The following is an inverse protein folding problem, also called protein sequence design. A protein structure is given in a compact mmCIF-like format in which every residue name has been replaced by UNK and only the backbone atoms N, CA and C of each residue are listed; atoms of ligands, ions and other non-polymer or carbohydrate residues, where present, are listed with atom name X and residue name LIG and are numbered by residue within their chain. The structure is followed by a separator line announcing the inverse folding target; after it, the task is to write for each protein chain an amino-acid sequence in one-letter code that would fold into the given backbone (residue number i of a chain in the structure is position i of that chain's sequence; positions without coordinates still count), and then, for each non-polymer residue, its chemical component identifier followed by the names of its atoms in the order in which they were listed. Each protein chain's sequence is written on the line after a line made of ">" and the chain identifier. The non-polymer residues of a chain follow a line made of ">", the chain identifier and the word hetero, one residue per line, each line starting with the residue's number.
data_IF_656955919765
#
_entry.id   IF_656955919765
#
_cell.length_a   1.000
_cell.length_b   1.000
_cell.length_c   1.000
_cell.angle_alpha   90.00
_cell.angle_beta   90.00
_cell.angle_gamma   90.00
#
_symmetry.space_group_name_H-M   'P 1'
#
loop_
_entity.id
_entity.type
_entity.pdbx_description
1 polymer ?
#
# COMPACT_ATOMS: atom_id res chain seq x y z
N UNK A 1 -66.57 47.78 -2.86
CA UNK A 1 -66.21 45.72 -2.96
C UNK A 1 -64.89 45.44 -2.50
N UNK A 2 -64.38 44.88 -1.20
CA UNK A 2 -63.11 44.73 -0.99
C UNK A 2 -61.89 45.30 -1.81
N UNK A 3 -61.33 45.81 -0.81
CA UNK A 3 -59.71 45.63 -0.79
C UNK A 3 -59.03 45.80 0.21
N UNK A 4 -59.13 45.01 1.50
CA UNK A 4 -57.75 44.14 1.79
C UNK A 4 -56.46 44.84 2.33
N UNK A 5 -56.42 44.64 3.53
CA UNK A 5 -55.05 45.76 3.73
C UNK A 5 -53.99 44.28 3.51
N UNK A 6 -52.77 44.42 3.49
CA UNK A 6 -51.53 43.81 3.96
C UNK A 6 -50.57 44.13 4.67
N UNK A 7 -50.40 43.98 5.55
CA UNK A 7 -49.21 44.37 7.04
C UNK A 7 -48.20 43.77 6.33
N UNK A 8 -46.92 44.28 6.08
CA UNK A 8 -45.66 43.81 5.56
C UNK A 8 -45.18 43.12 7.09
N UNK A 9 -44.67 42.00 6.96
CA UNK A 9 -44.35 41.03 8.15
C UNK A 9 -43.37 41.20 7.56
N UNK A 10 -42.17 41.68 8.18
CA UNK A 10 -40.67 41.88 8.29
C UNK A 10 -40.04 40.49 8.85
N UNK A 11 -40.17 39.54 8.19
CA UNK A 11 -39.22 37.91 8.33
C UNK A 11 -37.27 38.74 8.91
N UNK A 12 -37.26 39.17 9.75
CA UNK A 12 -35.81 39.04 10.36
C UNK A 12 -34.96 37.27 9.50
N UNK A 13 -34.39 38.24 8.24
CA UNK A 13 -33.24 36.69 8.48
C UNK A 13 -32.60 36.51 9.41
N UNK A 14 -32.88 35.39 10.18
CA UNK A 14 -31.48 35.00 11.05
C UNK A 14 -30.70 34.74 10.40
N UNK A 15 -29.63 35.64 9.94
CA UNK A 15 -28.20 34.85 9.77
C UNK A 15 -27.22 33.69 10.83
N UNK A 16 -27.70 32.32 10.78
CA UNK A 16 -26.95 31.20 11.30
C UNK A 16 -25.68 31.73 10.75
N UNK A 17 -25.18 32.70 11.55
CA UNK A 17 -23.03 32.39 11.38
C UNK A 17 -22.98 31.41 12.25
N UNK A 18 -22.64 30.68 10.68
CA UNK A 18 -21.67 29.73 11.18
C UNK A 18 -20.63 29.54 11.74
N UNK A 19 -20.51 29.20 13.27
CA UNK A 19 -19.42 29.37 13.78
C UNK A 19 -17.87 29.26 13.01
N UNK A 20 -17.06 30.47 13.33
CA UNK A 20 -15.44 30.94 12.42
C UNK A 20 -14.87 28.94 12.84
N UNK A 21 -15.09 28.38 13.81
CA UNK A 21 -14.58 27.34 14.05
C UNK A 21 -14.70 26.14 13.53
N UNK A 22 -16.32 26.06 12.71
CA UNK A 22 -16.52 24.67 11.71
C UNK A 22 -16.07 24.54 10.90
N UNK A 23 -15.05 25.96 10.21
CA UNK A 23 -14.47 25.95 8.84
C UNK A 23 -13.18 25.17 9.33
N UNK A 24 -12.45 25.42 10.24
CA UNK A 24 -10.99 24.76 10.42
C UNK A 24 -11.26 23.31 10.93
N UNK A 25 -12.19 23.10 11.62
CA UNK A 25 -12.56 21.54 11.76
C UNK A 25 -12.52 21.08 10.37
N UNK A 26 -13.59 21.45 10.11
CA UNK A 26 -13.67 20.87 8.61
C UNK A 26 -13.02 20.49 7.56
N UNK A 27 -11.91 21.58 7.92
CA UNK A 27 -11.16 21.29 6.64
C UNK A 27 -9.86 20.72 7.24
N UNK A 28 -9.51 20.46 8.54
CA UNK A 28 -8.75 19.49 9.08
C UNK A 28 -9.32 17.88 8.91
N UNK A 29 -10.50 17.84 9.04
CA UNK A 29 -11.50 16.53 8.62
C UNK A 29 -10.87 15.80 7.19
N UNK A 30 -11.36 16.66 6.64
CA UNK A 30 -11.10 17.12 4.83
C UNK A 30 -9.86 16.35 4.62
N UNK A 31 -8.78 16.73 5.43
CA UNK A 31 -7.89 16.18 4.77
C UNK A 31 -6.93 14.92 5.54
N UNK A 32 -7.62 14.47 6.67
CA UNK A 32 -7.84 13.25 7.24
C UNK A 32 -8.76 12.00 5.97
N UNK A 33 -9.24 12.62 6.00
CA UNK A 33 -10.03 11.36 4.74
C UNK A 33 -9.29 11.43 3.29
N UNK A 34 -9.05 12.30 2.79
CA UNK A 34 -7.85 13.11 2.24
C UNK A 34 -6.64 11.60 2.03
N UNK A 35 -5.81 11.97 2.79
CA UNK A 35 -4.43 11.36 3.24
C UNK A 35 -4.93 9.85 3.77
N UNK A 36 -6.03 9.38 4.16
CA UNK A 36 -6.46 8.17 4.23
C UNK A 36 -6.69 7.69 2.79
N UNK A 37 -7.37 8.69 2.20
CA UNK A 37 -7.83 8.26 0.47
C UNK A 37 -6.31 7.69 -0.15
N UNK A 38 -5.69 8.51 0.19
CA UNK A 38 -4.27 8.63 -0.76
C UNK A 38 -3.25 7.35 -0.11
N UNK A 39 -3.57 6.99 0.96
CA UNK A 39 -3.00 5.85 1.62
C UNK A 39 -3.38 4.63 1.44
N UNK A 40 -4.50 4.37 1.16
CA UNK A 40 -5.04 3.14 0.33
C UNK A 40 -4.57 3.00 -1.02
N UNK A 41 -4.54 3.80 -2.01
CA UNK A 41 -4.22 4.06 -3.40
C UNK A 41 -2.94 3.74 -3.48
N UNK A 42 -2.14 4.50 -2.57
CA UNK A 42 -0.68 4.61 -2.63
C UNK A 42 -0.01 3.04 -1.91
N UNK A 43 -0.72 2.47 -1.05
CA UNK A 43 -0.25 0.94 -0.74
C UNK A 43 -1.81 0.21 -0.82
N UNK A 44 -1.91 -0.28 -1.95
CA UNK A 44 -3.09 -1.08 -2.21
C UNK A 44 -3.00 -2.32 -1.40
N UNK A 45 -1.76 -2.70 -0.90
CA UNK A 45 -1.37 -3.90 0.77
C UNK A 45 -1.79 -3.43 1.66
N UNK A 46 -1.90 -2.19 2.13
CA UNK A 46 -2.64 -1.59 3.27
C UNK A 46 -3.77 -2.00 3.09
N UNK A 47 -4.85 -1.43 1.74
CA UNK A 47 -5.74 -1.53 1.56
C UNK A 47 -6.42 -2.80 1.94
N UNK A 48 -6.01 -3.52 0.80
CA UNK A 48 -6.15 -5.25 1.44
C UNK A 48 -6.06 -5.73 2.88
N UNK A 49 -5.76 -5.36 3.62
CA UNK A 49 -5.45 -5.19 5.11
C UNK A 49 -6.51 -4.52 6.05
N UNK A 50 -7.28 -3.71 5.44
CA UNK A 50 -8.12 -2.84 5.73
C UNK A 50 -9.38 -3.45 5.33
N UNK A 51 -9.48 -4.64 4.55
CA UNK A 51 -10.79 -5.13 4.18
C UNK A 51 -10.95 -4.08 2.90
N UNK A 52 -10.53 -3.40 2.23
CA UNK A 52 -10.77 -2.32 1.27
C UNK A 52 -10.26 -3.21 -0.54
N UNK A 53 -10.90 -3.59 -0.70
CA UNK A 53 -10.56 -4.27 -2.04
C UNK A 53 -10.93 -3.56 -3.82
N UNK A 54 -11.15 -2.38 -3.06
CA UNK A 54 -10.89 -1.04 -4.08
C UNK A 54 -9.65 -1.43 -5.12
N UNK A 55 -8.78 -1.67 -4.64
CA UNK A 55 -6.82 -1.76 -5.33
C UNK A 55 -6.72 -2.97 -5.34
N UNK A 56 -7.00 -4.54 -4.39
CA UNK A 56 -6.83 -5.14 -4.76
C UNK A 56 -6.26 -6.38 -5.91
N UNK A 57 -6.45 -5.56 -7.25
CA UNK A 57 -5.71 -6.17 -8.54
C UNK A 57 -4.04 -5.51 -8.53
N UNK A 58 -3.42 -4.77 -7.47
CA UNK A 58 -2.08 -4.19 -7.92
C UNK A 58 -1.38 -4.54 -6.72
N UNK A 59 -0.20 -3.94 -6.88
CA UNK A 59 0.84 -4.04 -5.77
C UNK A 59 1.47 -2.35 -5.79
N UNK A 60 1.94 -1.89 -4.51
CA UNK A 60 2.69 -1.01 -4.46
C UNK A 60 3.94 -0.91 -5.48
N UNK A 61 3.32 0.44 -6.09
CA UNK A 61 4.88 0.42 -7.05
C UNK A 61 5.94 1.35 -6.59
N UNK A 62 6.88 0.69 -6.61
CA UNK A 62 7.99 0.90 -6.16
C UNK A 62 9.15 1.40 -7.14
N UNK A 63 8.83 1.90 -8.49
CA UNK A 63 9.43 2.98 -9.30
C UNK A 63 9.83 4.19 -8.29
N UNK A 64 11.71 4.54 -8.90
CA UNK A 64 11.87 6.15 -8.55
C UNK A 64 10.46 7.25 -8.14
N UNK A 65 10.01 7.32 -9.90
CA UNK A 65 8.94 8.27 -9.84
C UNK A 65 7.42 8.07 -9.07
N UNK A 66 7.13 6.66 -8.46
CA UNK A 66 5.95 6.62 -7.83
C UNK A 66 6.59 6.74 -6.08
N UNK A 67 8.03 6.55 -5.64
CA UNK A 67 8.51 6.99 -4.56
C UNK A 67 8.70 8.59 -3.92
N UNK A 68 9.43 9.32 -5.40
CA UNK A 68 9.30 10.07 -5.38
C UNK A 68 7.94 11.02 -5.30
N UNK A 69 7.09 10.88 -6.16
CA UNK A 69 5.62 11.62 -6.11
C UNK A 69 5.08 11.17 -4.87
N UNK A 70 4.84 9.76 -4.05
CA UNK A 70 4.74 9.31 -2.34
C UNK A 70 5.25 10.17 -1.53
N UNK A 71 6.50 10.60 -1.78
CA UNK A 71 7.03 11.67 -0.98
C UNK A 71 6.75 13.21 -1.23
N UNK A 72 6.53 13.58 -2.19
CA UNK A 72 6.24 14.53 -2.65
C UNK A 72 4.68 15.14 -1.51
N UNK A 73 3.59 14.64 -1.84
CA UNK A 73 2.48 14.11 -1.42
C UNK A 73 2.94 14.02 0.16
N UNK A 74 3.70 13.75 0.72
CA UNK A 74 3.74 13.97 2.41
C UNK A 74 4.25 15.24 2.96
N UNK A 75 5.24 15.77 1.77
CA UNK A 75 5.30 17.41 2.33
C UNK A 75 3.96 18.12 1.69
N UNK A 76 3.20 17.86 0.49
CA UNK A 76 2.29 19.06 0.66
C UNK A 76 1.20 18.75 1.35
N UNK A 77 1.01 17.60 2.26
CA UNK A 77 0.45 17.19 3.52
C UNK A 77 0.49 17.55 4.58
N UNK A 78 1.96 18.00 4.87
CA UNK A 78 1.92 19.00 5.67
C UNK A 78 1.86 20.58 5.70
N UNK A 79 2.26 21.07 4.29
CA UNK A 79 2.04 22.14 3.95
C UNK A 79 0.37 22.44 4.12
N UNK A 80 -0.60 21.76 3.82
CA UNK A 80 -1.91 22.07 3.99
C UNK A 80 -2.59 21.39 5.24
N UNK A 81 -1.50 20.67 6.08
CA UNK A 81 -1.99 20.97 7.40
C UNK A 81 -1.71 22.58 8.34
N UNK A 82 -0.40 22.80 8.15
CA UNK A 82 0.22 23.82 8.28
C UNK A 82 -0.86 25.21 8.12
N UNK A 83 -1.35 25.23 6.68
CA UNK A 83 -2.53 26.53 6.23
C UNK A 83 -3.68 26.24 7.67
N UNK A 84 -4.12 25.42 8.25
CA UNK A 84 -5.32 25.56 8.79
C UNK A 84 -4.43 26.23 10.20
N UNK A 85 -5.15 27.04 10.84
CA UNK A 85 -5.21 27.80 11.98
C UNK A 85 -5.28 27.15 13.29
N UNK A 86 -4.10 26.11 13.49
CA UNK A 86 -4.38 25.56 15.02
C UNK A 86 -5.26 25.95 16.21
N UNK A 87 -4.99 27.48 16.59
CA UNK A 87 -5.51 27.85 17.77
C UNK A 87 -7.21 27.91 17.41
N UNK A 88 -7.74 28.40 16.36
CA UNK A 88 -9.30 27.98 16.05
C UNK A 88 -10.18 26.88 16.27
N UNK A 89 -9.06 25.55 15.93
CA UNK A 89 -9.81 23.83 16.75
C UNK A 89 -9.94 24.26 17.81
N UNK A 90 -10.63 23.16 18.06
CA UNK A 90 -11.47 22.46 19.48
C UNK A 90 -10.33 22.02 20.04
N UNK A 91 -9.98 21.75 21.87
CA UNK A 91 -8.78 21.28 22.43
C UNK A 91 -8.70 19.76 21.56
N UNK A 92 -9.75 18.64 21.47
CA UNK A 92 -9.50 17.14 20.77
C UNK A 92 -9.11 17.72 19.17
N UNK A 93 -9.60 18.71 18.22
CA UNK A 93 -8.85 18.48 16.60
C UNK A 93 -7.59 19.29 17.14
N UNK A 94 -6.93 20.20 18.08
CA UNK A 94 -5.71 20.04 18.48
C UNK A 94 -4.94 19.02 18.62
N UNK A 95 -5.14 18.13 19.39
CA UNK A 95 -4.27 16.81 19.76
C UNK A 95 -4.79 15.88 18.03
N UNK A 96 -5.40 15.98 17.72
CA UNK A 96 -5.23 15.49 16.47
C UNK A 96 -4.12 16.15 15.39
N UNK A 97 -4.67 17.31 14.98
CA UNK A 97 -3.45 18.10 14.30
C UNK A 97 -2.26 17.77 15.33
N UNK A 98 -1.83 18.31 16.10
CA UNK A 98 -0.34 17.60 16.75
C UNK A 98 0.51 16.69 16.46
N UNK A 99 -1.03 15.22 16.54
CA UNK A 99 -0.40 14.08 16.05
C UNK A 99 -0.10 13.94 14.83
N UNK A 100 -0.86 14.33 14.09
CA UNK A 100 -0.79 13.98 12.26
C UNK A 100 0.37 15.03 12.25
N UNK A 101 0.40 16.17 12.47
CA UNK A 101 1.85 16.64 12.40
C UNK A 101 3.13 16.05 12.26
N UNK A 102 3.27 15.23 13.78
CA UNK A 102 4.41 14.35 14.37
C UNK A 102 4.25 13.46 13.51
N UNK A 103 3.67 12.70 12.80
CA UNK A 103 3.43 11.43 12.05
C UNK A 103 4.29 12.08 10.49
N UNK A 104 3.39 13.10 9.91
CA UNK A 104 3.74 13.74 8.69
C UNK A 104 5.25 14.17 8.85
N UNK A 105 5.82 14.98 9.92
CA UNK A 105 7.26 15.18 9.99
C UNK A 105 8.04 14.22 10.11
N UNK A 106 7.69 13.07 10.81
CA UNK A 106 8.48 12.04 10.92
C UNK A 106 8.76 10.83 9.70
N UNK A 107 7.44 11.06 9.05
CA UNK A 107 7.80 10.15 7.63
C UNK A 107 8.46 11.12 6.27
N UNK A 108 8.67 12.09 6.23
CA UNK A 108 9.77 13.47 6.01
C UNK A 108 11.20 13.28 6.35
N UNK A 109 10.99 12.85 7.64
CA UNK A 109 12.33 12.65 8.01
C UNK A 109 13.25 11.68 7.89
N UNK A 110 12.54 10.90 8.16
CA UNK A 110 12.83 9.80 7.45
C UNK A 110 13.20 9.24 6.06
N UNK A 111 12.89 10.62 5.17
CA UNK A 111 13.09 10.29 3.67
C UNK A 111 14.53 9.76 3.05
N UNK A 112 15.42 10.93 4.04
CA UNK A 112 17.01 10.81 4.12
C UNK A 112 17.33 9.71 4.06
N UNK A 113 17.12 8.76 5.24
CA UNK A 113 17.66 7.84 5.10
C UNK A 113 17.53 6.50 3.71
N UNK A 114 16.61 7.09 3.27
CA UNK A 114 16.25 6.06 1.70
C UNK A 114 15.93 4.80 1.82
N UNK A 115 14.81 3.94 3.14
CA UNK A 115 14.90 2.65 3.69
C UNK A 115 14.62 2.05 2.13
N UNK A 116 13.89 2.69 1.38
CA UNK A 116 13.13 1.93 -0.11
C UNK A 116 14.08 1.12 -0.56
N UNK A 117 15.67 1.93 -0.08
CA UNK A 117 17.11 0.77 -0.83
C UNK A 117 17.35 -0.76 -0.43
N UNK A 118 16.15 -1.10 1.10
CA UNK A 118 16.62 -2.19 1.20
C UNK A 118 14.94 -2.93 1.56
N UNK A 119 14.77 -3.20 -0.09
CA UNK A 119 13.16 -3.60 -0.44
C UNK A 119 12.45 -4.95 0.28
N UNK A 120 14.04 -5.79 0.96
CA UNK A 120 13.32 -6.85 1.40
C UNK A 120 14.08 -6.73 2.64
N UNK A 121 13.07 -7.88 3.67
CA UNK A 121 13.77 -8.62 4.87
C UNK A 121 12.86 -9.46 5.03
N UNK A 122 13.42 -10.00 6.54
CA UNK A 122 12.65 -11.06 6.36
C UNK A 122 11.32 -11.77 7.05
N UNK A 123 10.30 -10.52 7.10
CA UNK A 123 9.30 -10.47 7.28
C UNK A 123 8.51 -9.50 6.24
N UNK A 124 9.00 -8.69 4.91
CA UNK A 124 8.68 -7.99 4.52
C UNK A 124 9.69 -7.79 2.87
N UNK A 125 8.97 -7.93 1.90
CA UNK A 125 9.34 -7.59 0.01
C UNK A 125 8.27 -9.08 -0.63
N UNK A 126 8.86 -8.91 -1.92
CA UNK A 126 8.25 -10.19 -2.73
C UNK A 126 8.62 -11.56 -2.39
N UNK A 127 9.18 -11.51 -1.92
CA UNK A 127 9.51 -13.30 -1.89
C UNK A 127 8.12 -13.81 -0.48
N UNK A 128 7.44 -13.10 0.24
CA UNK A 128 6.21 -13.63 0.85
C UNK A 128 4.92 -12.66 0.39
N UNK A 129 5.11 -12.61 -0.61
CA UNK A 129 3.58 -11.70 -1.27
C UNK A 129 2.46 -12.37 -1.31
N UNK A 130 2.81 -13.78 -1.78
CA UNK A 130 1.56 -14.86 -1.47
C UNK A 130 0.75 -14.68 0.11
N UNK A 131 1.59 -14.13 1.05
CA UNK A 131 0.52 -14.27 2.25
C UNK A 131 -0.63 -13.16 2.21
N UNK A 132 -0.76 -12.08 1.25
CA UNK A 132 -1.78 -11.29 1.42
C UNK A 132 -2.76 -12.09 0.81
N UNK A 133 -3.02 -13.48 0.19
CA UNK A 133 -3.80 -13.99 -0.03
C UNK A 133 -4.96 -14.41 1.22
N UNK A 134 -4.52 -14.48 2.39
CA UNK A 134 -4.92 -14.82 3.42
C UNK A 134 -5.94 -13.69 4.11
N UNK A 135 -5.67 -12.56 3.51
CA UNK A 135 -6.86 -11.57 3.69
C UNK A 135 -7.68 -10.70 2.39
N UNK A 136 -7.50 -11.80 1.66
CA UNK A 136 -8.50 -11.25 0.52
C UNK A 136 -9.35 -12.71 1.13
N UNK A 137 -11.15 -11.90 0.14
CA UNK A 137 -12.23 -12.30 0.58
C UNK A 137 -12.64 -14.20 -0.04
N UNK A 138 -11.82 -13.94 -1.46
CA UNK A 138 -12.66 -15.39 -2.30
C UNK A 138 -13.62 -15.82 -2.49
N UNK A 139 -14.51 -14.65 -2.48
CA UNK A 139 -16.43 -15.04 -2.01
C UNK A 139 -16.83 -14.92 -3.46
N UNK A 140 -15.98 -13.71 -4.74
CA UNK A 140 -16.89 -13.73 -5.99
C UNK A 140 -15.66 -14.15 -7.10
N UNK A 141 -16.36 -14.19 -8.54
CA UNK A 141 -15.37 -14.37 -9.55
C UNK A 141 -14.19 -13.39 -9.32
N UNK A 142 -14.68 -12.16 -9.15
CA UNK A 142 -13.75 -11.14 -9.34
C UNK A 142 -13.40 -10.80 -8.10
N UNK A 143 -13.00 -11.35 -7.07
CA UNK A 143 -12.05 -11.83 -6.30
C UNK A 143 -11.19 -12.43 -6.73
N UNK A 144 -10.91 -13.63 -7.19
CA UNK A 144 -10.10 -14.54 -8.07
C UNK A 144 -9.50 -13.79 -9.24
N UNK A 145 -9.99 -12.97 -9.97
CA UNK A 145 -9.42 -12.35 -11.05
C UNK A 145 -8.72 -10.98 -10.60
N UNK A 146 -9.03 -10.76 -9.27
CA UNK A 146 -7.98 -9.39 -9.04
C UNK A 146 -6.78 -10.31 -8.11
N UNK A 147 -7.10 -11.07 -7.47
CA UNK A 147 -5.42 -12.11 -7.57
C UNK A 147 -4.66 -12.41 -8.54
N UNK A 148 -5.48 -12.75 -9.34
CA UNK A 148 -4.49 -13.25 -10.50
C UNK A 148 -4.03 -12.02 -11.23
N UNK A 149 -4.72 -10.66 -11.02
CA UNK A 149 -3.87 -9.38 -11.81
C UNK A 149 -2.81 -9.35 -10.43
N UNK A 150 -2.98 -9.59 -9.40
CA UNK A 150 -1.81 -9.48 -8.82
C UNK A 150 -0.65 -10.30 -8.67
N UNK A 151 -0.63 -11.45 -9.35
CA UNK A 151 -0.29 -12.61 -9.42
C UNK A 151 0.70 -12.18 -10.57
N UNK A 152 0.19 -12.05 -11.47
CA UNK A 152 0.76 -11.75 -13.34
C UNK A 152 1.64 -10.21 -12.75
N UNK A 153 1.25 -9.55 -11.76
CA UNK A 153 2.27 -8.28 -11.63
C UNK A 153 3.24 -8.65 -11.11
N UNK A 154 3.57 -9.62 -9.94
CA UNK A 154 4.63 -10.53 -9.33
C UNK A 154 6.19 -9.83 -10.10
N UNK A 155 6.28 -10.52 -11.40
CA UNK A 155 7.41 -10.18 -12.07
C UNK A 155 8.12 -8.44 -12.13
N UNK A 156 7.28 -7.39 -11.96
CA UNK A 156 7.49 -6.11 -12.21
C UNK A 156 7.74 -5.83 -10.77
N UNK A 157 7.20 -6.28 -10.20
CA UNK A 157 7.58 -5.99 -8.29
C UNK A 157 8.53 -6.38 -8.28
N UNK A 158 9.26 -7.37 -8.53
CA UNK A 158 10.36 -8.27 -8.30
C UNK A 158 11.09 -7.86 -9.26
N UNK A 159 11.00 -6.97 -9.82
CA UNK A 159 12.07 -6.24 -10.97
C UNK A 159 12.70 -4.65 -10.28
N UNK A 160 11.27 -4.19 -9.70
CA UNK A 160 11.45 -2.63 -8.88
C UNK A 160 12.45 -3.39 -7.78
N UNK A 161 12.09 -4.08 -7.40
CA UNK A 161 12.91 -4.32 -5.69
C UNK A 161 14.42 -4.90 -5.92
N UNK A 162 14.83 -5.79 -7.40
CA UNK A 162 16.09 -5.88 -7.49
C UNK A 162 16.95 -4.72 -8.09
N UNK A 163 15.53 -3.37 -8.74
CA UNK A 163 16.44 -1.92 -9.11
C UNK A 163 17.04 -1.29 -7.64
N UNK A 164 16.03 -1.64 -6.57
CA UNK A 164 15.86 -0.78 -5.72
C UNK A 164 17.83 -1.21 -4.77
N UNK A 165 17.25 -2.49 -4.77
CA UNK A 165 18.48 -3.45 -4.00
C UNK A 165 19.96 -3.28 -4.72
N UNK A 166 19.57 -2.89 -6.40
CA UNK A 166 21.25 -2.31 -7.02
C UNK A 166 21.67 -1.19 -6.28
N UNK A 167 20.53 -0.20 -6.45
CA UNK A 167 21.25 0.95 -5.83
C UNK A 167 21.52 1.05 -4.45
N UNK A 168 20.81 0.13 -3.75
CA UNK A 168 20.98 0.09 -2.10
C UNK A 168 23.19 -0.34 -2.02
N UNK A 169 23.41 -1.70 -2.66
CA UNK A 169 24.29 -1.85 -3.43
C UNK A 169 25.50 -0.80 -3.66
N UNK A 170 24.85 0.57 -4.72
CA UNK A 170 25.77 1.15 -4.91
C UNK A 170 26.01 2.52 -3.74
N UNK A 171 24.91 2.75 -3.18
CA UNK A 171 24.03 3.38 -1.95
C UNK A 171 25.93 3.31 -0.48
N UNK A 172 25.87 1.56 -0.78
CA UNK A 172 26.19 0.88 0.50
C UNK A 172 24.80 0.91 1.96
N UNK A 173 23.98 1.07 1.20
CA UNK A 173 22.68 1.02 2.00
C UNK A 173 22.44 -0.03 2.02
N UNK A 174 22.97 -0.80 3.10
CA UNK A 174 22.81 -2.51 3.01
C UNK A 174 21.90 -3.37 4.18
N UNK A 175 20.76 -4.06 4.28
CA UNK A 175 20.23 -4.13 5.46
C UNK A 175 21.43 -5.48 6.29
N UNK A 176 21.50 -5.25 7.45
CA UNK A 176 21.83 -6.55 8.39
C UNK A 176 21.97 -7.83 8.40
N UNK A 177 23.29 -8.75 7.82
CA UNK A 177 23.16 -9.90 6.96
C UNK A 177 22.66 -11.09 8.04
N UNK A 178 22.59 -10.89 9.02
CA UNK A 178 21.99 -11.78 10.32
C UNK A 178 20.16 -12.04 10.15
N UNK A 179 19.68 -10.84 9.09
CA UNK A 179 18.28 -10.94 8.91
C UNK A 179 18.11 -11.43 7.64
N UNK A 180 19.25 -11.60 6.51
CA UNK A 180 18.80 -11.76 5.30
C UNK A 180 19.33 -13.06 4.79
N UNK A 181 20.17 -13.74 6.13
CA UNK A 181 19.95 -15.19 5.99
C UNK A 181 18.82 -15.99 5.91
N UNK A 182 17.91 -15.78 6.35
CA UNK A 182 16.57 -16.44 6.33
C UNK A 182 15.98 -16.09 4.94
N UNK A 183 16.12 -15.24 4.16
CA UNK A 183 15.41 -14.68 2.47
C UNK A 183 15.47 -15.89 1.41
N UNK A 184 17.03 -16.37 1.42
CA UNK A 184 17.13 -17.08 0.43
C UNK A 184 15.90 -18.89 0.14
N UNK A 185 15.91 -18.87 1.69
CA UNK A 185 14.89 -19.98 1.75
C UNK A 185 13.31 -19.47 0.98
N UNK A 186 12.80 -18.35 1.90
CA UNK A 186 11.94 -17.87 1.31
C UNK A 186 11.60 -17.82 -0.35
N UNK A 187 12.40 -17.07 -0.91
CA UNK A 187 12.67 -16.60 -1.85
C UNK A 187 12.48 -18.82 -2.86
N UNK A 188 13.07 -19.15 -2.21
CA UNK A 188 13.31 -20.67 -3.04
C UNK A 188 12.01 -21.51 -2.53
N UNK A 189 10.92 -21.51 -1.31
CA UNK A 189 9.92 -21.91 -1.36
C UNK A 189 8.81 -21.54 -2.77
N UNK A 190 9.44 -20.21 -3.05
CA UNK A 190 8.02 -19.48 -4.45
C UNK A 190 8.71 -20.48 -5.65
N UNK A 191 9.51 -20.93 -5.74
CA UNK A 191 10.19 -22.00 -6.80
C UNK A 191 10.04 -23.21 -6.71
N UNK A 192 8.66 -23.45 -7.95
CA UNK A 192 8.13 -24.80 -7.46
C UNK A 192 7.85 -25.83 -8.99
N UNK A 193 7.82 -26.83 -8.92
CA UNK A 193 7.97 -27.71 -10.49
C UNK A 193 6.41 -27.79 -11.06
N UNK A 194 5.63 -28.03 -9.44
CA UNK A 194 4.48 -28.23 -9.66
C UNK A 194 3.36 -26.99 -9.41
N UNK A 195 2.87 -26.62 -10.48
CA UNK A 195 2.12 -24.60 -10.18
C UNK A 195 1.29 -25.16 -9.19
N UNK A 196 0.97 -26.45 -9.19
CA UNK A 196 -0.67 -26.26 -7.74
C UNK A 196 0.03 -26.65 -6.94
N UNK A 197 0.98 -26.74 -6.56
CA UNK A 197 2.06 -26.34 -4.71
C UNK A 197 2.27 -25.37 -4.65
N UNK A 198 2.40 -24.09 -5.60
CA UNK A 198 2.68 -22.74 -5.21
C UNK A 198 1.64 -22.26 -4.13
N UNK A 199 2.43 -21.33 -2.95
CA UNK A 199 1.38 -20.82 -2.15
C UNK A 199 0.26 -19.58 -2.41
N UNK A 200 0.83 -19.31 -3.59
CA UNK A 200 0.09 -18.45 -4.33
C UNK A 200 -1.00 -19.08 -5.79
N UNK A 201 -0.82 -20.28 -5.34
CA UNK A 201 -2.27 -20.84 -5.86
C UNK A 201 -3.60 -21.29 -4.96
N UNK A 202 -2.77 -21.03 -3.99
CA UNK A 202 -3.52 -22.22 -2.37
C UNK A 202 -5.07 -21.42 -2.64
N UNK A 203 -5.65 -20.41 -2.88
CA UNK A 203 -6.60 -19.62 -3.28
C UNK A 203 -8.02 -20.82 -4.25
N UNK A 204 -6.93 -21.23 -5.28
CA UNK A 204 -7.97 -21.84 -6.78
C UNK A 204 -7.94 -23.12 -6.57
N UNK A 205 -7.58 -24.44 -5.27
CA UNK A 205 -7.50 -25.53 -5.07
C UNK A 205 -8.83 -25.81 -4.37
N UNK A 206 -9.65 -24.30 -3.32
CA UNK A 206 -11.12 -24.46 -2.92
C UNK A 206 -11.76 -23.35 -3.60
N UNK A 207 -12.94 -23.69 -4.53
CA UNK A 207 -13.55 -22.34 -4.23
C UNK A 207 -14.71 -22.14 -3.67
N UNK A 208 -15.36 -20.85 -2.98
CA UNK A 208 -16.97 -20.88 -2.40
C UNK A 208 -17.91 -21.64 -3.77
N UNK A 209 -18.80 -22.19 -2.82
CA UNK A 209 -20.12 -22.32 -3.49
C UNK A 209 -20.19 -21.73 -4.29
N UNK A 210 -20.53 -20.51 -4.22
CA UNK A 210 -21.16 -19.18 -5.59
C UNK A 210 -20.32 -19.52 -6.72
N UNK A 211 -18.92 -19.91 -6.61
CA UNK A 211 -18.26 -20.10 -8.18
C UNK A 211 -18.94 -20.73 -8.94
N UNK A 212 -19.41 -20.10 -10.21
CA UNK A 212 -20.12 -21.16 -11.19
C UNK A 212 -18.84 -22.05 -11.96
N UNK A 213 -19.00 -23.35 -11.98
CA UNK A 213 -18.13 -24.62 -12.18
C UNK A 213 -17.16 -23.87 -13.70
N UNK A 214 -17.84 -23.58 -14.56
CA UNK A 214 -17.20 -23.43 -16.07
C UNK A 214 -16.01 -22.44 -15.24
N UNK A 215 -16.76 -21.29 -14.69
CA UNK A 215 -15.48 -20.09 -13.98
C UNK A 215 -13.99 -20.98 -13.22
N UNK A 216 -14.54 -21.96 -12.41
CA UNK A 216 -13.50 -22.47 -11.54
C UNK A 216 -12.22 -23.11 -12.62
N UNK A 217 -12.87 -23.89 -13.67
CA UNK A 217 -11.87 -24.48 -14.69
C UNK A 217 -10.65 -23.35 -14.89
N UNK A 218 -11.86 -22.31 -15.47
CA UNK A 218 -10.92 -21.43 -16.15
C UNK A 218 -9.86 -20.91 -15.47
N UNK A 219 -10.31 -20.41 -14.59
CA UNK A 219 -9.44 -19.69 -13.17
C UNK A 219 -8.24 -20.67 -12.56
N UNK A 220 -8.65 -21.96 -12.49
CA UNK A 220 -7.28 -22.79 -12.09
C UNK A 220 -6.44 -22.64 -13.60
N UNK A 221 -6.45 -22.95 -14.78
CA UNK A 221 -5.82 -22.68 -15.63
C UNK A 221 -5.26 -21.78 -15.82
N UNK A 222 -5.62 -19.94 -15.60
CA UNK A 222 -4.91 -19.23 -15.80
C UNK A 222 -3.96 -18.61 -13.88
N UNK A 223 -4.05 -19.74 -13.72
CA UNK A 223 -3.57 -19.22 -12.07
C UNK A 223 -2.47 -20.31 -12.03
N UNK A 224 -2.51 -21.63 -12.87
CA UNK A 224 -1.43 -22.89 -13.05
C UNK A 224 -0.22 -22.23 -14.24
N UNK A 225 -1.03 -21.48 -15.11
CA UNK A 225 -0.08 -20.89 -16.35
C UNK A 225 0.65 -19.98 -15.62
N UNK A 226 -0.36 -18.66 -14.97
CA UNK A 226 0.40 -17.62 -14.77
C UNK A 226 1.57 -18.02 -13.50
N UNK A 227 1.40 -19.13 -12.61
CA UNK A 227 2.57 -19.45 -12.12
C UNK A 227 3.85 -19.99 -12.58
N UNK A 228 3.32 -21.07 -13.37
CA UNK A 228 4.78 -21.76 -14.31
C UNK A 228 5.10 -20.35 -15.22
N UNK A 229 4.29 -19.56 -15.80
CA UNK A 229 5.26 -18.87 -16.98
C UNK A 229 5.93 -17.23 -16.59
N UNK A 230 5.11 -16.99 -15.49
CA UNK A 230 5.66 -15.56 -14.68
C UNK A 230 6.33 -15.67 -13.32
N UNK A 231 5.73 -16.28 -12.23
CA UNK A 231 6.19 -16.36 -11.09
C UNK A 231 7.14 -17.07 -10.81
N UNK A 232 7.17 -18.50 -11.17
CA UNK A 232 8.68 -19.47 -11.01
C UNK A 232 9.53 -18.81 -11.49
N UNK A 233 9.60 -18.33 -13.06
CA UNK A 233 10.94 -17.47 -13.60
C UNK A 233 11.59 -16.18 -12.83
N UNK A 234 10.46 -15.64 -12.42
CA UNK A 234 10.52 -14.09 -11.82
C UNK A 234 11.54 -14.37 -10.60
N UNK A 235 11.07 -15.65 -9.80
CA UNK A 235 11.38 -16.30 -8.59
C UNK A 235 12.70 -16.47 -8.58
N UNK A 236 13.28 -17.55 -9.52
CA UNK A 236 14.28 -17.45 -10.12
C UNK A 236 15.29 -16.74 -10.45
N UNK A 237 15.06 -15.41 -11.12
CA UNK A 237 16.09 -14.34 -11.14
C UNK A 237 16.03 -13.43 -9.74
N UNK A 238 15.19 -13.59 -9.08
CA UNK A 238 15.46 -12.65 -7.75
C UNK A 238 16.13 -13.92 -7.08
N UNK A 239 15.73 -15.17 -6.90
CA UNK A 239 16.74 -15.66 -6.43
C UNK A 239 18.29 -15.62 -6.93
N UNK A 240 18.40 -15.95 -8.17
CA UNK A 240 19.92 -15.72 -8.74
C UNK A 240 20.55 -14.27 -8.14
N UNK A 241 20.15 -13.15 -8.32
CA UNK A 241 20.75 -12.00 -7.62
C UNK A 241 20.81 -11.91 -6.44
N UNK A 242 19.46 -12.25 -5.75
CA UNK A 242 20.02 -12.53 -3.96
C UNK A 242 20.77 -12.78 -3.57
N UNK A 243 21.43 -14.34 -3.74
CA UNK A 243 22.24 -15.08 -3.44
C UNK A 243 23.82 -14.55 -3.61
N UNK A 244 23.56 -14.17 -4.72
CA UNK A 244 24.88 -13.97 -5.82
C UNK A 244 25.38 -12.43 -5.64
N UNK A 245 24.65 -11.33 -5.54
CA UNK A 245 25.24 -9.74 -5.80
C UNK A 245 24.82 -9.65 -4.28
N UNK A 246 23.08 -9.34 -3.62
CA UNK A 246 22.56 -9.00 -2.55
C UNK A 246 23.83 -9.04 -1.60
N UNK A 247 23.20 -10.78 -1.13
CA UNK A 247 23.16 -11.37 0.50
C UNK A 247 24.77 -11.26 0.79
N UNK A 248 25.88 -11.38 0.03
CA UNK A 248 27.38 -11.08 0.19
C UNK A 248 28.02 -9.86 0.14
N UNK A 249 26.90 -8.79 0.11
CA UNK A 249 27.34 -7.24 0.40
C UNK A 249 26.45 -6.98 1.75
N UNK A 250 25.84 -7.90 2.01
CA UNK A 250 24.94 -7.49 3.20
C UNK A 250 25.82 -7.14 4.66
N UNK A 251 25.74 -6.26 5.04
CA UNK A 251 26.74 -5.48 6.38
C UNK A 251 26.92 -6.43 7.50
N UNK A 252 27.71 -6.68 7.92
CA UNK A 252 28.09 -7.64 8.96
C UNK A 252 27.51 -7.29 10.63
N UNK A 253 27.74 -5.83 10.68
CA UNK A 253 27.50 -5.11 11.58
C UNK A 253 25.22 -5.44 11.93
N UNK A 254 24.78 -5.30 13.10
CA UNK A 254 23.38 -5.33 13.27
C UNK A 254 23.32 -4.19 13.79
N UNK A 255 23.85 -3.13 14.59
CA UNK A 255 23.95 -1.63 14.63
C UNK A 255 23.54 -0.82 13.17
N UNK A 256 23.12 0.12 13.14
CA UNK A 256 23.54 0.85 12.18
C UNK A 256 24.35 1.89 12.74
N UNK A 257 25.59 2.34 11.15
CA UNK A 257 26.68 3.02 11.32
C UNK A 257 26.75 4.54 11.71
#
# INVERSE_FOLDING_TARGET
>A
MFRFALLLVACLAASIATPLQAQPTQALNALFADEWERSLRDSPEFASYQGDTRYADRWTDFSPAAIAARQAADRAALDRLHAIARAALAPADQLNYDTFEWLLQHNIERQKFRETLQPINHQGGPQIADGIAETMPFATTTDYRRWLARMTAVPTLIDQAIALMQDGVKAGNMPPRVLMQRVPAQIAAQIVDDATASPFYRPFRKFADAIPSADRAALRADAQATVRDKLVPAYRKLQAYFNNEYLPRTRQSISVA
#
